data_IF_490602162941
#
_entry.id   IF_490602162941
#
_cell.length_a   1.000
_cell.length_b   1.000
_cell.length_c   1.000
_cell.angle_alpha   90.00
_cell.angle_beta   90.00
_cell.angle_gamma   90.00
#
_symmetry.space_group_name_H-M   'P 1'
#
loop_
_entity.id
_entity.type
_entity.pdbx_description
1 polymer ?
#
# COMPACT_ATOMS: atom_id res chain seq x y z
N UNK A 1 27.07 -5.81 2.09
CA UNK A 1 27.31 -5.68 1.86
C UNK A 1 27.97 -5.87 2.54
N UNK A 2 27.28 -5.53 2.05
CA UNK A 2 27.12 -5.70 3.25
C UNK A 2 27.28 -5.68 3.71
N UNK A 3 26.88 -5.03 4.26
CA UNK A 3 26.92 -5.58 4.19
C UNK A 3 26.93 -5.64 5.76
N UNK A 4 26.79 -5.60 6.02
CA UNK A 4 26.54 -5.14 6.54
C UNK A 4 26.43 -4.84 7.35
N UNK A 5 26.26 -4.21 7.49
CA UNK A 5 26.45 -4.46 7.77
C UNK A 5 25.84 -4.01 8.43
N UNK A 6 25.55 -3.83 8.68
CA UNK A 6 24.39 -3.45 9.13
C UNK A 6 24.07 -3.31 9.74
N UNK A 7 23.85 -2.63 9.68
CA UNK A 7 23.20 -2.31 9.98
C UNK A 7 22.07 -1.92 10.41
N UNK A 8 21.91 -1.42 10.75
CA UNK A 8 21.04 -1.03 10.41
C UNK A 8 20.29 -1.43 11.04
N UNK A 9 19.81 -1.54 11.23
CA UNK A 9 18.68 -2.04 11.57
C UNK A 9 18.68 -2.71 10.57
N UNK A 10 18.37 -2.46 10.29
CA UNK A 10 17.91 -3.00 8.67
C UNK A 10 19.05 -2.68 7.85
N UNK A 11 19.90 -2.18 8.35
CA UNK A 11 20.53 -1.86 7.43
C UNK A 11 21.40 -2.74 7.50
N UNK A 12 21.95 -3.21 8.10
CA UNK A 12 23.37 -4.03 8.08
C UNK A 12 22.76 -5.00 7.52
N UNK A 13 21.85 -4.86 7.39
CA UNK A 13 20.85 -6.03 6.98
C UNK A 13 20.24 -6.13 5.92
N UNK A 14 20.18 -4.82 4.84
CA UNK A 14 19.78 -4.79 3.56
C UNK A 14 19.52 -5.94 3.13
N UNK A 15 20.32 -6.97 3.01
CA UNK A 15 20.20 -8.49 2.15
C UNK A 15 19.34 -9.45 3.12
N UNK A 16 19.41 -9.16 4.28
CA UNK A 16 18.41 -9.64 5.37
C UNK A 16 16.91 -9.63 5.28
N UNK A 17 16.94 -7.98 5.11
CA UNK A 17 15.44 -8.19 4.76
C UNK A 17 14.86 -7.78 3.93
N UNK A 18 15.76 -8.35 2.72
CA UNK A 18 15.42 -8.67 1.33
C UNK A 18 15.52 -10.07 0.82
N UNK A 19 15.83 -10.72 2.09
CA UNK A 19 15.67 -12.85 1.79
C UNK A 19 14.64 -13.00 2.99
N UNK A 20 13.55 -12.82 2.87
CA UNK A 20 12.46 -12.97 3.63
C UNK A 20 11.38 -13.15 2.69
N UNK A 21 10.55 -13.08 2.98
CA UNK A 21 8.70 -13.32 2.79
C UNK A 21 7.87 -12.37 2.88
N UNK A 22 7.24 -11.88 2.65
CA UNK A 22 6.37 -10.80 3.13
C UNK A 22 5.52 -10.84 3.91
N UNK A 23 4.71 -12.24 4.09
CA UNK A 23 4.60 -13.02 5.63
C UNK A 23 5.00 -12.77 6.52
N UNK A 24 6.38 -12.32 6.50
CA UNK A 24 7.55 -12.54 7.62
C UNK A 24 7.41 -10.41 8.17
N UNK A 25 7.54 -9.76 6.84
CA UNK A 25 7.74 -8.85 7.53
C UNK A 25 6.08 -8.00 7.59
N UNK A 26 5.30 -8.69 7.13
CA UNK A 26 3.70 -7.99 7.72
C UNK A 26 3.73 -8.49 9.13
N UNK A 27 4.12 -9.70 9.65
CA UNK A 27 4.04 -10.30 10.78
C UNK A 27 4.54 -9.11 11.60
N UNK A 28 5.73 -8.37 11.32
CA UNK A 28 6.24 -7.23 12.65
C UNK A 28 5.61 -5.85 12.22
N UNK A 29 4.80 -5.68 11.07
CA UNK A 29 4.17 -4.47 11.29
C UNK A 29 3.07 -4.38 12.64
N UNK A 30 3.11 -3.08 13.38
CA UNK A 30 2.22 -2.52 14.16
C UNK A 30 0.87 -2.48 13.32
N UNK A 31 0.82 -1.67 12.68
CA UNK A 31 -0.62 -1.27 11.80
C UNK A 31 -0.54 -1.70 11.15
N UNK A 32 -2.37 -2.39 11.29
CA UNK A 32 -2.98 -3.46 10.11
C UNK A 32 -3.66 -2.19 9.06
N UNK A 33 -4.27 -3.14 8.30
CA UNK A 33 -4.47 -2.76 6.86
C UNK A 33 -5.81 -1.48 7.39
N UNK A 34 -4.90 -0.46 6.25
CA UNK A 34 -6.29 0.77 6.68
C UNK A 34 -7.15 0.87 5.41
N UNK A 35 -8.41 0.66 5.24
CA UNK A 35 -9.30 0.96 4.49
C UNK A 35 -10.29 1.28 4.68
N UNK A 36 -10.87 1.54 3.20
CA UNK A 36 -12.60 2.42 2.84
C UNK A 36 -13.14 1.26 1.88
N UNK A 37 -14.54 1.72 2.20
CA UNK A 37 -15.46 1.75 1.54
C UNK A 37 -15.56 2.40 0.31
N UNK A 38 -15.50 1.54 -1.59
CA UNK A 38 -15.88 1.78 -2.21
C UNK A 38 -16.86 3.18 -2.78
N UNK A 39 -17.42 3.55 -1.63
CA UNK A 39 -18.68 4.30 -2.33
C UNK A 39 -18.41 5.73 -1.15
N UNK A 40 -17.13 5.67 -0.31
CA UNK A 40 -17.04 6.75 0.75
C UNK A 40 -16.01 8.11 -0.47
N UNK A 41 -16.67 9.59 0.06
CA UNK A 41 -16.60 10.72 -0.09
C UNK A 41 -14.89 10.58 0.25
N UNK A 42 -14.21 11.69 -0.95
CA UNK A 42 -13.00 11.54 -1.33
C UNK A 42 -12.43 12.48 0.15
N UNK A 43 -13.46 13.34 0.38
CA UNK A 43 -13.03 14.21 1.77
C UNK A 43 -12.67 13.16 3.32
N UNK A 44 -13.49 12.01 3.40
CA UNK A 44 -13.59 11.24 4.39
C UNK A 44 -11.99 10.09 4.10
N UNK A 45 -12.46 9.97 2.79
CA UNK A 45 -10.96 8.85 2.92
C UNK A 45 -9.53 9.88 3.01
N UNK A 46 -9.66 11.31 2.65
CA UNK A 46 -8.67 12.35 2.73
C UNK A 46 -8.12 12.13 4.41
N UNK A 47 -9.23 12.29 5.45
CA UNK A 47 -9.32 12.86 6.52
C UNK A 47 -8.37 10.90 7.57
N UNK A 48 -9.22 10.08 6.56
CA UNK A 48 -8.49 8.69 7.48
C UNK A 48 -7.18 8.67 7.24
N UNK A 49 -6.30 9.05 6.04
CA UNK A 49 -5.42 8.91 5.45
C UNK A 49 -4.65 9.86 6.54
N UNK A 50 -4.65 11.19 6.95
CA UNK A 50 -4.28 11.80 7.76
C UNK A 50 -4.20 11.73 9.09
N UNK A 51 -5.64 11.27 9.53
CA UNK A 51 -5.71 10.64 10.82
C UNK A 51 -4.67 9.16 11.22
N UNK A 52 -4.38 8.20 10.21
CA UNK A 52 -3.23 7.12 9.90
C UNK A 52 -2.29 7.46 9.66
N UNK A 53 -2.05 8.37 9.38
CA UNK A 53 -0.72 8.78 8.32
C UNK A 53 -0.09 7.80 7.68
N UNK A 54 -0.75 7.42 6.80
CA UNK A 54 -0.64 6.78 5.48
C UNK A 54 -1.20 7.48 4.55
N UNK A 55 -0.19 6.98 3.37
CA UNK A 55 -0.43 7.70 2.31
C UNK A 55 -0.78 6.64 0.87
N UNK A 56 -2.09 5.52 1.47
CA UNK A 56 -2.34 5.22 0.21
C UNK A 56 -3.96 4.19 1.40
N UNK A 57 -4.61 3.81 0.90
CA UNK A 57 -6.20 3.38 1.77
C UNK A 57 -6.17 2.12 0.90
N UNK A 58 -6.29 1.06 1.12
CA UNK A 58 -7.28 -0.20 0.42
C UNK A 58 -8.43 -0.13 0.45
N UNK A 59 -9.11 -0.05 -0.89
CA UNK A 59 -10.59 0.20 -1.51
C UNK A 59 -11.26 -0.75 -1.29
N UNK A 60 -12.31 -1.22 -0.73
CA UNK A 60 -12.78 -2.36 -0.91
C UNK A 60 -14.49 -2.14 -1.08
N UNK A 61 -14.97 -3.70 -1.88
CA UNK A 61 -16.21 -3.50 -1.96
C UNK A 61 -16.87 -4.91 -1.66
N UNK A 62 -17.94 -4.92 -0.63
CA UNK A 62 -18.10 -5.95 -0.45
C UNK A 62 -17.26 -7.25 -0.23
N UNK A 63 -16.25 -6.34 0.75
CA UNK A 63 -15.01 -7.14 1.38
C UNK A 63 -13.80 -7.46 0.19
N UNK A 64 -14.37 -7.42 -1.04
CA UNK A 64 -13.52 -7.20 -2.00
C UNK A 64 -12.56 -6.06 -2.35
N UNK A 65 -11.17 -5.99 -2.48
CA UNK A 65 -10.44 -5.26 -2.59
C UNK A 65 -10.67 -4.85 -4.16
N UNK A 66 -10.97 -3.38 -4.54
CA UNK A 66 -11.34 -3.22 -5.84
C UNK A 66 -10.53 -2.01 -5.93
N UNK A 67 -9.36 -1.43 -5.54
CA UNK A 67 -8.79 -0.64 -5.69
C UNK A 67 -7.87 -0.43 -4.47
N UNK A 68 -6.86 1.05 -5.16
CA UNK A 68 -6.18 2.21 -4.19
C UNK A 68 -6.36 3.00 -4.41
N UNK A 69 -6.61 3.91 -3.17
CA UNK A 69 -6.40 5.44 -3.33
C UNK A 69 -5.46 5.97 -2.28
N UNK A 70 -4.69 6.74 -3.24
CA UNK A 70 -3.25 7.05 -2.77
C UNK A 70 -3.31 8.89 -2.77
N UNK A 71 -2.05 9.04 -2.09
CA UNK A 71 -1.84 11.17 -2.29
C UNK A 71 -1.72 10.97 -3.61
N UNK A 72 -0.92 10.34 -4.11
CA UNK A 72 -1.19 10.41 -5.81
C UNK A 72 -2.30 11.25 -6.17
N UNK A 73 -3.19 9.91 -5.75
CA UNK A 73 -4.81 10.13 -6.51
C UNK A 73 -5.93 11.55 -6.30
N UNK A 74 -5.49 11.33 -5.29
CA UNK A 74 -6.02 12.75 -4.42
C UNK A 74 -5.52 14.11 -4.95
N UNK A 75 -4.20 14.09 -5.49
CA UNK A 75 -3.68 15.19 -5.87
C UNK A 75 -4.01 15.47 -7.53
N UNK A 76 -3.75 14.32 -8.17
CA UNK A 76 -3.98 14.30 -9.87
C UNK A 76 -5.02 14.24 -10.35
N UNK A 77 -6.25 13.44 -8.85
CA UNK A 77 -7.70 13.48 -9.64
C UNK A 77 -8.63 14.01 -9.13
N UNK A 78 -8.43 14.35 -8.11
CA UNK A 78 -9.27 15.13 -7.47
C UNK A 78 -8.79 16.72 -7.06
N UNK A 79 -7.80 17.15 -6.60
CA UNK A 79 -7.42 18.40 -6.57
C UNK A 79 -7.02 19.43 -8.25
N UNK A 80 -6.06 18.38 -8.77
CA UNK A 80 -6.16 18.96 -10.45
C UNK A 80 -7.05 19.35 -10.87
N UNK A 81 -7.65 18.52 -11.08
CA UNK A 81 -9.10 18.05 -11.90
C UNK A 81 -10.35 18.99 -11.41
N UNK A 82 -10.17 19.15 -10.36
CA UNK A 82 -10.60 20.90 -9.60
C UNK A 82 -12.49 20.22 -8.96
N UNK A 83 -12.03 18.64 -8.91
CA UNK A 83 -13.67 17.73 -7.95
C UNK A 83 -13.67 18.52 -6.62
N UNK A 84 -15.01 18.39 -6.14
CA UNK A 84 -15.70 18.64 -4.83
C UNK A 84 -14.40 17.48 -4.10
N UNK A 85 -14.06 17.62 -3.33
CA UNK A 85 -13.87 16.15 -2.55
C UNK A 85 -15.18 15.55 -1.48
N UNK A 86 -15.76 16.53 -1.19
CA UNK A 86 -16.89 16.44 -0.06
C UNK A 86 -17.56 15.99 -1.43
N UNK A 87 -17.98 16.00 -2.09
CA UNK A 87 -19.10 15.47 -3.82
C UNK A 87 -18.65 13.93 -4.07
N UNK A 88 -17.37 13.77 -4.56
CA UNK A 88 -16.78 12.53 -5.63
C UNK A 88 -16.52 11.26 -4.27
N UNK A 89 -16.66 10.04 -5.24
CA UNK A 89 -16.63 9.25 -4.26
C UNK A 89 -15.09 8.60 -4.60
N UNK A 90 -14.52 7.54 -3.85
CA UNK A 90 -13.48 7.31 -3.85
C UNK A 90 -13.07 6.20 -5.50
N UNK A 91 -14.52 5.64 -5.33
CA UNK A 91 -14.35 4.41 -6.60
C UNK A 91 -14.50 5.48 -8.51
N UNK A 92 -14.23 6.90 -8.05
CA UNK A 92 -14.83 7.68 -8.92
C UNK A 92 -13.28 7.76 -9.15
N UNK A 93 -12.31 7.77 -8.76
CA UNK A 93 -10.74 8.70 -8.20
C UNK A 93 -9.24 7.85 -8.11
N UNK A 94 -10.24 6.27 -7.41
CA UNK A 94 -9.24 5.56 -6.96
C UNK A 94 -8.32 4.72 -8.53
N UNK A 95 -7.18 4.01 -8.24
CA UNK A 95 -6.21 3.62 -9.39
C UNK A 95 -6.96 2.07 -8.89
N UNK A 96 -7.89 1.58 -9.86
CA UNK A 96 -7.95 0.21 -10.01
C UNK A 96 -7.22 -1.17 -10.38
N UNK A 97 -6.10 -0.86 -11.53
CA UNK A 97 -5.72 -1.60 -11.97
C UNK A 97 -4.42 -1.61 -11.08
N UNK A 98 -4.67 -2.29 -10.07
CA UNK A 98 -3.56 -2.77 -9.05
C UNK A 98 -2.71 -4.46 -8.78
N UNK A 99 -1.55 -3.88 -8.62
CA UNK A 99 -0.87 -5.51 -8.53
C UNK A 99 -1.44 -6.37 -7.10
N UNK A 100 -1.50 -7.39 -6.98
CA UNK A 100 -1.36 -7.97 -5.87
C UNK A 100 -0.51 -9.29 -6.03
N UNK A 101 0.04 -9.47 -4.40
CA UNK A 101 0.59 -10.64 -4.34
C UNK A 101 0.28 -11.39 -3.11
N UNK A 102 0.67 -12.48 -3.28
CA UNK A 102 0.49 -13.57 -1.74
C UNK A 102 1.29 -13.26 -1.27
N UNK A 103 1.34 -13.70 0.32
CA UNK A 103 1.84 -13.62 1.60
C UNK A 103 3.42 -14.27 1.17
N UNK A 104 3.27 -15.25 0.96
CA UNK A 104 4.90 -16.15 0.26
C UNK A 104 5.62 -15.62 -0.60
N UNK A 105 5.20 -14.69 -1.09
CA UNK A 105 6.24 -13.73 -2.01
C UNK A 105 7.57 -13.34 -1.59
N UNK A 106 8.47 -13.78 -2.06
CA UNK A 106 10.24 -13.27 -1.53
C UNK A 106 9.86 -11.28 -1.21
N UNK A 107 10.54 -11.30 -0.41
CA UNK A 107 10.60 -9.48 0.08
C UNK A 107 11.79 -9.00 -1.06
N UNK A 108 11.99 -9.97 -2.22
CA UNK A 108 12.78 -9.11 -3.18
C UNK A 108 12.36 -8.94 -4.44
N UNK A 109 11.21 -10.45 -4.71
CA UNK A 109 10.76 -10.06 -5.25
C UNK A 109 9.32 -8.91 -5.26
N UNK A 110 8.73 -8.65 -4.53
CA UNK A 110 8.24 -7.18 -4.10
C UNK A 110 8.67 -6.06 -4.47
N UNK A 111 9.73 -5.97 -3.57
CA UNK A 111 10.76 -4.91 -4.39
C UNK A 111 11.07 -4.42 -5.74
N UNK A 112 11.29 -5.76 -6.46
CA UNK A 112 11.41 -5.48 -8.21
C UNK A 112 9.92 -5.47 -8.46
N UNK A 113 8.79 -5.80 -7.82
CA UNK A 113 7.67 -5.32 -8.92
C UNK A 113 7.48 -3.95 -8.26
N UNK A 114 7.61 -3.41 -7.26
CA UNK A 114 7.32 -1.79 -6.95
C UNK A 114 8.34 -0.97 -7.30
N UNK A 115 9.29 -1.23 -8.02
CA UNK A 115 10.51 -0.71 -8.71
C UNK A 115 10.30 -1.04 -10.04
N UNK A 116 9.52 -1.50 -10.83
CA UNK A 116 9.59 -1.71 -12.18
C UNK A 116 7.99 -1.18 -12.88
N UNK A 117 7.21 -1.12 -11.30
CA UNK A 117 6.02 -0.64 -11.78
C UNK A 117 5.55 0.95 -11.30
N UNK A 118 6.50 1.38 -10.81
CA UNK A 118 6.96 2.67 -9.86
C UNK A 118 5.43 3.41 -8.58
N UNK A 119 4.95 1.87 -7.93
CA UNK A 119 4.33 1.72 -7.11
C UNK A 119 4.89 1.24 -5.76
N UNK A 120 4.58 2.55 -4.94
CA UNK A 120 4.96 2.46 -3.38
C UNK A 120 4.11 1.44 -3.01
N UNK A 121 2.88 1.39 -2.81
CA UNK A 121 2.62 -0.15 -1.94
C UNK A 121 1.42 -1.20 -3.04
N UNK A 122 2.00 -2.02 -2.27
CA UNK A 122 1.49 -3.68 -2.66
C UNK A 122 0.62 -4.61 -1.95
N UNK A 123 -0.95 -4.42 -2.29
CA UNK A 123 -1.41 -5.06 -1.34
C UNK A 123 -1.28 -6.54 -1.29
N UNK A 124 -1.66 -7.48 -0.28
CA UNK A 124 -1.38 -8.70 -0.20
C UNK A 124 -2.49 -9.67 0.10
N UNK A 125 -2.71 -10.27 -0.82
CA UNK A 125 -3.81 -11.44 -0.91
C UNK A 125 -3.65 -12.49 -0.61
N UNK A 126 -4.14 -13.15 0.69
CA UNK A 126 -4.37 -14.56 0.55
C UNK A 126 -5.60 -15.10 0.35
N UNK A 127 -5.75 -16.39 -0.44
CA UNK A 127 -6.91 -16.81 -0.99
C UNK A 127 -7.99 -16.18 -1.35
N UNK A 128 -7.71 -14.55 -2.23
CA UNK A 128 -8.57 -13.88 -2.68
C UNK A 128 -8.73 -12.27 -1.51
N UNK A 129 -8.46 -12.72 -0.60
CA UNK A 129 -8.74 -11.71 0.21
C UNK A 129 -7.62 -10.73 0.87
N UNK A 130 -7.62 -10.08 1.44
CA UNK A 130 -6.73 -8.94 1.68
C UNK A 130 -6.01 -9.01 2.41
N UNK A 131 -4.98 -9.46 3.13
CA UNK A 131 -4.25 -9.82 4.34
C UNK A 131 -3.07 -8.79 4.82
N UNK A 132 -2.79 -7.96 3.88
CA UNK A 132 -1.95 -7.04 4.55
C UNK A 132 -1.32 -6.17 3.25
N UNK A 133 -0.60 -5.46 4.01
CA UNK A 133 -0.45 -4.30 2.63
C UNK A 133 1.03 -4.16 2.79
N UNK A 134 2.35 -4.03 1.89
CA UNK A 134 3.45 -3.67 2.21
C UNK A 134 3.47 -2.44 1.39
N UNK A 135 3.92 -1.56 1.96
CA UNK A 135 4.61 -0.24 1.33
C UNK A 135 6.75 -0.20 1.40
N UNK A 136 6.65 0.81 0.03
CA UNK A 136 7.96 1.15 -0.28
C UNK A 136 9.13 1.31 0.96
N UNK A 137 8.60 1.96 2.16
CA UNK A 137 8.90 2.37 3.09
C UNK A 137 8.97 1.51 4.29
N UNK A 138 8.19 -0.23 4.32
CA UNK A 138 8.79 -1.37 4.43
C UNK A 138 9.90 -2.23 4.15
N UNK A 139 9.93 -1.64 3.11
CA UNK A 139 11.57 -2.62 2.44
C UNK A 139 12.56 -1.66 2.14
N UNK A 140 12.07 -0.48 1.73
CA UNK A 140 13.36 0.54 1.34
C UNK A 140 13.97 1.44 2.65
#
# INVERSE_FOLDING_TARGET
MDTADKSTSRVDSAGDVLSGKLKDLLAQKEKGVIQVDSDCIVAAAARKMRDNKVGALMVLENDTLVGIFTERDLMSRVVAEGLDPEKVKVSETMTSSIATVPPETPIREAANLMSQNRIRHLPVLQDGKLSGVVSAGDIF
#
